data_IF_261065455703
#
_entry.id   IF_261065455703
#
_cell.length_a   1.000
_cell.length_b   1.000
_cell.length_c   1.000
_cell.angle_alpha   90.00
_cell.angle_beta   90.00
_cell.angle_gamma   90.00
#
_symmetry.space_group_name_H-M   'P 1'
#
loop_
_entity.id
_entity.type
_entity.pdbx_description
1 polymer ?
#
# COMPACT_ATOMS: atom_id res chain seq x y z
N UNK A 1 -11.76 19.63 -5.77
CA UNK A 1 -11.47 19.06 -7.23
C UNK A 1 -10.06 19.97 -8.15
N UNK A 2 -10.20 21.26 -8.02
CA UNK A 2 -9.35 22.11 -9.14
C UNK A 2 -8.05 21.34 -8.01
N UNK A 3 -7.53 21.37 -7.09
CA UNK A 3 -5.98 20.86 -6.61
C UNK A 3 -5.81 20.03 -7.27
N UNK A 4 -6.46 18.53 -7.13
CA UNK A 4 -6.31 17.16 -7.84
C UNK A 4 -6.03 17.14 -9.17
N UNK A 5 -7.30 18.43 -10.26
CA UNK A 5 -6.73 18.16 -11.23
C UNK A 5 -5.49 19.25 -11.74
N UNK A 6 -4.81 19.96 -11.00
CA UNK A 6 -3.96 20.92 -11.47
C UNK A 6 -2.23 19.87 -10.87
N UNK A 7 -2.68 19.25 -10.13
CA UNK A 7 -1.25 18.40 -9.62
C UNK A 7 -1.55 16.76 -10.23
N UNK A 8 -2.70 16.37 -10.90
CA UNK A 8 -2.72 15.39 -12.60
C UNK A 8 -2.27 16.09 -13.51
N UNK A 9 -2.04 17.50 -13.61
CA UNK A 9 -1.58 18.06 -15.07
C UNK A 9 -0.15 18.11 -15.33
N UNK A 10 0.86 18.13 -13.79
CA UNK A 10 1.87 17.75 -13.67
C UNK A 10 2.70 16.43 -14.45
N UNK A 11 1.86 15.80 -14.42
CA UNK A 11 2.64 14.16 -15.02
C UNK A 11 2.62 14.67 -16.44
N UNK A 12 1.67 15.24 -17.26
CA UNK A 12 1.71 15.50 -18.66
C UNK A 12 3.23 16.78 -18.92
N UNK A 13 4.08 16.84 -18.01
CA UNK A 13 5.11 17.29 -18.40
C UNK A 13 6.28 16.40 -18.67
N UNK A 14 6.10 15.07 -17.84
CA UNK A 14 6.62 14.21 -17.73
C UNK A 14 6.48 12.40 -18.41
N UNK A 15 5.89 12.91 -19.51
CA UNK A 15 5.23 11.95 -20.54
C UNK A 15 6.13 10.56 -20.54
N UNK A 16 7.38 10.82 -20.90
CA UNK A 16 8.09 9.85 -21.32
C UNK A 16 8.42 9.15 -20.12
N UNK A 17 8.95 9.99 -18.57
CA UNK A 17 9.26 9.13 -17.92
C UNK A 17 7.80 7.80 -17.25
N UNK A 18 6.53 8.34 -17.52
CA UNK A 18 5.29 7.88 -16.86
C UNK A 18 5.19 6.78 -17.83
N UNK A 19 6.01 6.39 -19.23
CA UNK A 19 5.79 5.38 -20.23
C UNK A 19 6.76 4.48 -19.92
N UNK A 20 7.59 5.06 -19.20
CA UNK A 20 9.17 4.09 -19.31
C UNK A 20 8.07 3.25 -18.29
N UNK A 21 7.72 4.20 -16.60
CA UNK A 21 7.69 3.66 -15.94
C UNK A 21 6.70 2.86 -15.61
N UNK A 22 5.40 3.14 -16.51
CA UNK A 22 4.62 1.89 -17.15
C UNK A 22 4.89 0.68 -17.91
N UNK A 23 5.65 1.04 -18.95
CA UNK A 23 5.98 -0.37 -19.77
C UNK A 23 7.22 -1.28 -18.32
N UNK A 24 7.81 -0.60 -17.58
CA UNK A 24 8.36 -1.83 -16.49
C UNK A 24 7.50 -2.14 -15.33
N UNK A 25 5.81 -1.84 -15.21
CA UNK A 25 5.03 -2.19 -14.17
C UNK A 25 4.57 -3.25 -15.21
N UNK A 26 4.16 -3.34 -16.14
CA UNK A 26 3.63 -4.30 -16.69
C UNK A 26 4.32 -5.39 -17.00
N UNK A 27 5.64 -4.95 -17.52
CA UNK A 27 6.71 -6.17 -17.48
C UNK A 27 6.68 -6.83 -16.20
N UNK A 28 7.04 -5.96 -15.02
CA UNK A 28 7.24 -6.70 -13.66
C UNK A 28 5.85 -6.99 -13.30
N UNK A 29 4.73 -6.66 -13.62
CA UNK A 29 3.45 -7.45 -13.10
C UNK A 29 3.15 -8.89 -13.91
N UNK A 30 3.61 -8.82 -15.30
CA UNK A 30 2.96 -10.11 -16.22
C UNK A 30 3.99 -10.98 -15.92
N UNK A 31 5.78 -10.80 -15.54
CA UNK A 31 6.48 -11.52 -14.95
C UNK A 31 5.92 -11.90 -13.51
N UNK A 32 5.68 -11.59 -12.31
CA UNK A 32 4.82 -11.71 -11.34
C UNK A 32 3.84 -12.76 -11.52
N UNK A 33 2.97 -12.63 -12.61
CA UNK A 33 1.98 -13.09 -12.52
C UNK A 33 1.93 -14.43 -13.65
N UNK A 34 3.43 -14.74 -14.20
CA UNK A 34 3.96 -15.74 -14.98
C UNK A 34 4.48 -16.88 -13.94
N UNK A 35 4.97 -16.63 -12.94
CA UNK A 35 5.66 -17.04 -12.31
C UNK A 35 4.74 -18.33 -11.09
N UNK A 36 3.53 -18.09 -10.79
CA UNK A 36 2.48 -19.17 -10.45
C UNK A 36 2.38 -19.82 -11.54
N UNK A 37 2.12 -19.89 -12.64
CA UNK A 37 1.96 -20.75 -13.76
C UNK A 37 2.97 -21.29 -14.39
N UNK A 38 4.31 -21.29 -14.08
CA UNK A 38 5.35 -21.94 -14.56
C UNK A 38 5.75 -22.66 -13.31
N UNK A 39 5.14 -22.07 -11.83
CA UNK A 39 5.40 -23.47 -11.27
C UNK A 39 3.90 -24.76 -11.03
N UNK A 40 3.24 -24.15 -11.29
CA UNK A 40 2.11 -24.87 -11.95
C UNK A 40 2.47 -25.92 -13.26
N UNK A 41 3.24 -25.73 -14.20
CA UNK A 41 3.79 -26.39 -14.80
C UNK A 41 4.67 -27.48 -14.52
N UNK A 42 5.74 -27.07 -13.68
CA UNK A 42 6.70 -27.64 -13.18
C UNK A 42 6.04 -28.38 -12.26
N UNK A 43 4.79 -28.55 -11.27
CA UNK A 43 3.88 -29.75 -10.65
C UNK A 43 3.55 -30.35 -11.62
N UNK A 44 2.84 -30.15 -12.35
CA UNK A 44 2.23 -31.18 -12.82
C UNK A 44 2.33 -31.93 -14.16
N UNK A 45 3.66 -31.17 -14.78
CA UNK A 45 4.71 -31.67 -16.18
C UNK A 45 5.85 -31.83 -15.67
N UNK A 46 6.05 -31.92 -14.97
CA UNK A 46 7.44 -32.04 -14.26
C UNK A 46 7.56 -33.61 -13.05
N UNK A 47 7.12 -32.85 -11.86
CA UNK A 47 6.97 -33.75 -10.95
C UNK A 47 5.81 -34.46 -10.86
N UNK A 48 5.23 -34.64 -11.12
CA UNK A 48 3.76 -35.57 -10.62
C UNK A 48 4.29 -36.63 -11.63
N UNK A 49 4.69 -36.43 -13.23
CA UNK A 49 5.09 -37.65 -13.79
C UNK A 49 6.38 -38.49 -13.62
N UNK A 50 7.15 -37.94 -13.17
CA UNK A 50 8.49 -38.21 -12.46
C UNK A 50 8.20 -39.22 -11.16
N UNK A 51 7.13 -38.80 -10.06
CA UNK A 51 6.44 -39.44 -9.18
C UNK A 51 5.50 -40.90 -9.71
N UNK A 52 5.26 -40.61 -10.94
CA UNK A 52 4.41 -41.48 -10.96
C UNK A 52 5.54 -43.10 -12.12
N UNK A 53 6.45 -42.53 -12.71
CA UNK A 53 7.08 -43.45 -13.29
C UNK A 53 8.58 -43.79 -12.55
N UNK A 54 8.46 -43.11 -11.41
CA UNK A 54 9.52 -43.47 -10.67
C UNK A 54 11.35 -43.34 -11.38
N UNK A 55 11.31 -42.32 -12.37
CA UNK A 55 12.02 -41.85 -13.54
C UNK A 55 12.55 -40.52 -12.72
N UNK A 56 14.18 -39.95 -12.58
CA UNK A 56 14.06 -38.68 -12.07
C UNK A 56 15.19 -38.19 -13.43
N UNK A 57 14.30 -37.33 -13.34
CA UNK A 57 14.86 -36.31 -14.72
C UNK A 57 15.05 -35.18 -14.55
N UNK A 58 16.57 -34.96 -14.01
CA UNK A 58 17.39 -33.92 -13.46
C UNK A 58 17.27 -32.86 -14.73
N UNK A 59 17.49 -33.16 -16.13
CA UNK A 59 17.58 -31.81 -17.43
C UNK A 59 16.61 -31.17 -17.09
N UNK A 60 15.19 -31.86 -17.34
CA UNK A 60 14.01 -31.18 -17.51
C UNK A 60 13.57 -30.59 -16.14
N UNK A 61 14.28 -31.18 -15.08
CA UNK A 61 13.94 -30.18 -13.91
C UNK A 61 14.87 -28.84 -14.06
N UNK A 62 15.88 -29.05 -13.92
CA UNK A 62 16.73 -27.88 -13.60
C UNK A 62 16.10 -26.83 -15.30
N UNK A 63 15.92 -27.51 -16.37
CA UNK A 63 15.59 -26.49 -17.45
C UNK A 63 14.45 -25.44 -16.78
N UNK A 64 13.29 -26.39 -15.64
CA UNK A 64 11.81 -25.54 -16.03
C UNK A 64 12.10 -24.63 -14.55
N UNK A 65 13.30 -24.94 -13.67
CA UNK A 65 13.44 -24.50 -12.43
C UNK A 65 14.54 -22.96 -12.79
N UNK A 66 15.37 -23.22 -14.21
CA UNK A 66 15.67 -22.37 -14.54
C UNK A 66 15.04 -20.89 -14.84
N UNK A 67 13.89 -21.29 -15.97
CA UNK A 67 12.87 -20.87 -16.22
C UNK A 67 11.93 -20.04 -15.23
N UNK A 68 11.72 -20.59 -14.48
CA UNK A 68 11.43 -20.08 -13.16
C UNK A 68 11.99 -19.07 -12.01
N UNK A 69 13.43 -19.11 -12.12
CA UNK A 69 14.32 -18.30 -11.50
C UNK A 69 14.52 -16.75 -12.50
N UNK A 70 14.77 -17.36 -13.69
CA UNK A 70 14.53 -16.30 -14.84
C UNK A 70 13.17 -15.24 -14.61
N UNK A 71 12.20 -16.08 -14.65
CA UNK A 71 11.26 -14.73 -15.05
C UNK A 71 10.88 -14.07 -13.85
N UNK A 72 11.24 -14.54 -12.95
CA UNK A 72 11.26 -13.66 -11.05
C UNK A 72 12.60 -12.94 -11.09
N UNK A 73 13.50 -12.97 -11.82
CA UNK A 73 14.87 -12.17 -11.84
C UNK A 73 14.11 -10.98 -12.72
N UNK A 74 13.42 -11.15 -14.11
CA UNK A 74 12.82 -9.89 -14.51
C UNK A 74 11.53 -9.41 -13.92
N UNK A 75 10.99 -10.15 -12.80
CA UNK A 75 9.70 -9.81 -12.10
C UNK A 75 10.62 -8.40 -11.56
N UNK A 76 11.40 -8.80 -10.91
CA UNK A 76 12.70 -8.03 -9.55
C UNK A 76 12.66 -6.87 -9.92
N UNK A 77 13.42 -7.14 -10.95
CA UNK A 77 14.31 -6.41 -12.18
C UNK A 77 13.40 -5.37 -12.82
N UNK A 78 12.07 -5.59 -13.64
CA UNK A 78 11.35 -4.75 -13.78
C UNK A 78 10.42 -3.68 -12.84
N UNK A 79 10.15 -4.01 -11.40
CA UNK A 79 9.79 -3.81 -9.94
C UNK A 79 10.72 -2.84 -9.55
N UNK A 80 12.31 -3.09 -9.56
CA UNK A 80 13.12 -2.26 -9.33
C UNK A 80 13.16 -1.16 -10.38
N UNK A 81 13.27 -0.78 -11.42
CA UNK A 81 12.93 0.19 -12.72
C UNK A 81 11.72 0.70 -12.41
N UNK A 82 10.85 0.58 -12.28
CA UNK A 82 9.28 1.17 -12.57
C UNK A 82 9.75 1.85 -10.73
N UNK A 83 10.40 1.47 -9.78
CA UNK A 83 10.78 2.16 -8.42
C UNK A 83 11.51 3.30 -8.92
N UNK A 84 12.34 3.01 -9.43
CA UNK A 84 13.73 3.94 -9.46
C UNK A 84 12.48 5.11 -10.52
N UNK A 85 12.47 4.72 -11.68
CA UNK A 85 11.76 5.98 -12.64
C UNK A 85 10.41 6.58 -11.84
N UNK A 86 9.31 6.18 -10.93
CA UNK A 86 8.55 6.80 -10.76
C UNK A 86 9.02 7.66 -9.53
N UNK A 87 10.40 7.39 -8.64
CA UNK A 87 10.71 8.32 -7.93
C UNK A 87 11.28 9.22 -8.34
N UNK A 88 12.33 8.76 -9.58
CA UNK A 88 12.62 10.32 -10.41
C UNK A 88 11.75 11.47 -11.06
N UNK A 89 10.81 10.58 -11.81
CA UNK A 89 9.45 11.68 -11.95
C UNK A 89 9.06 12.18 -10.79
N UNK A 90 8.46 11.44 -9.90
CA UNK A 90 7.75 12.47 -8.41
C UNK A 90 9.16 13.40 -7.93
N UNK A 91 10.28 13.38 -8.18
CA UNK A 91 11.47 14.36 -7.91
C UNK A 91 11.16 15.41 -8.34
N UNK A 92 11.14 15.36 -10.37
CA UNK A 92 11.29 16.08 -10.88
C UNK A 92 10.17 17.01 -11.15
N UNK A 93 9.21 16.08 -10.73
CA UNK A 93 7.63 17.00 -10.30
C UNK A 93 7.67 18.22 -9.04
N UNK A 94 8.42 17.20 -8.30
CA UNK A 94 8.45 18.25 -6.58
C UNK A 94 9.01 19.27 -7.06
N UNK A 95 10.90 19.13 -7.75
CA UNK A 95 11.23 20.36 -8.41
C UNK A 95 10.42 21.67 -8.94
N UNK A 96 10.11 21.34 -9.89
CA UNK A 96 9.11 21.85 -10.15
C UNK A 96 8.18 22.78 -9.78
N UNK A 97 7.33 21.91 -8.94
CA UNK A 97 6.40 22.74 -7.78
C UNK A 97 7.43 23.63 -6.95
N UNK A 98 8.08 23.15 -7.07
CA UNK A 98 8.76 24.16 -5.93
C UNK A 98 9.32 25.59 -6.37
N UNK A 99 9.76 25.50 -7.89
CA UNK A 99 10.39 26.43 -8.24
C UNK A 99 9.11 27.38 -8.77
N UNK A 100 8.07 26.78 -9.19
CA UNK A 100 6.60 27.41 -9.36
C UNK A 100 6.13 28.12 -7.97
N UNK A 101 6.37 27.92 -6.88
CA UNK A 101 5.89 28.33 -5.26
C UNK A 101 7.01 29.33 -5.45
N UNK A 102 7.98 29.01 -5.47
CA UNK A 102 9.42 29.95 -5.09
C UNK A 102 9.35 31.19 -6.12
N UNK A 103 8.68 31.27 -7.34
CA UNK A 103 9.22 32.42 -8.14
C UNK A 103 7.60 33.59 -7.89
N UNK A 104 6.68 32.31 -7.60
CA UNK A 104 5.14 33.27 -7.45
C UNK A 104 5.45 34.07 -5.79
N UNK A 105 6.20 33.19 -4.62
CA UNK A 105 6.83 33.99 -3.82
C UNK A 105 7.01 35.59 -3.84
N UNK A 106 8.40 35.46 -4.75
CA UNK A 106 8.77 37.02 -4.96
C UNK A 106 8.35 37.43 -5.97
N UNK A 107 6.97 37.33 -6.42
CA UNK A 107 6.29 38.67 -6.83
C UNK A 107 4.78 38.87 -5.57
N UNK A 108 5.32 37.99 -4.50
CA UNK A 108 4.01 38.84 -3.58
C UNK A 108 4.80 40.58 -2.87
N UNK A 109 3.57 40.96 -2.75
CA UNK A 109 3.75 42.35 -1.67
C UNK A 109 4.56 42.28 -0.64
N UNK A 110 5.30 43.42 -0.21
CA UNK A 110 5.75 43.36 0.98
C UNK A 110 4.81 43.27 2.54
N UNK A 111 4.00 43.62 2.45
CA UNK A 111 3.04 43.51 3.31
C UNK A 111 2.34 41.86 3.60
N UNK A 112 2.23 40.99 2.45
CA UNK A 112 1.97 39.65 2.65
C UNK A 112 3.36 39.06 3.74
N UNK A 113 4.53 39.14 3.84
CA UNK A 113 5.14 38.94 4.73
C UNK A 113 5.54 39.47 5.87
N UNK A 114 4.74 40.74 6.16
CA UNK A 114 4.72 41.51 7.35
C UNK A 114 3.55 40.68 8.55
N UNK A 115 2.87 40.20 8.27
CA UNK A 115 1.91 38.93 8.81
C UNK A 115 2.68 37.17 8.81
N UNK A 116 3.06 37.18 8.01
CA UNK A 116 3.98 36.15 8.09
C UNK A 116 5.27 35.54 8.47
N UNK A 117 5.33 35.15 9.17
CA UNK A 117 6.67 34.58 9.86
C UNK A 117 7.54 33.98 8.57
N UNK A 118 8.53 34.33 8.73
CA UNK A 118 9.93 33.42 7.09
C UNK A 118 9.96 31.96 7.22
N UNK A 119 9.88 31.36 8.62
CA UNK A 119 10.42 30.18 8.48
C UNK A 119 9.03 29.25 8.18
N UNK A 120 7.73 30.20 8.28
CA UNK A 120 6.07 29.56 7.72
C UNK A 120 6.17 29.80 6.29
N UNK A 121 6.95 30.76 5.46
CA UNK A 121 7.34 30.72 3.65
C UNK A 121 8.05 29.74 3.50
N UNK A 122 9.19 29.94 4.38
CA UNK A 122 10.48 28.57 4.19
C UNK A 122 9.74 27.19 4.01
N UNK A 123 9.01 26.79 5.20
CA UNK A 123 8.34 25.45 5.42
C UNK A 123 7.05 25.02 3.73
N UNK A 124 6.49 26.09 3.72
CA UNK A 124 5.84 25.88 2.40
C UNK A 124 6.41 25.58 0.95
N UNK A 125 7.43 26.45 1.10
CA UNK A 125 8.27 26.25 0.10
C UNK A 125 8.84 24.82 -0.39
N UNK A 126 9.54 24.39 1.44
CA UNK A 126 10.49 22.60 1.54
C UNK A 126 9.17 21.92 1.46
N UNK A 127 8.88 22.15 2.47
CA UNK A 127 8.01 20.55 3.66
C UNK A 127 6.94 20.36 3.31
N UNK A 128 5.90 21.49 2.43
CA UNK A 128 4.70 21.33 1.88
C UNK A 128 4.69 20.49 0.48
N UNK A 129 5.81 21.09 -0.25
CA UNK A 129 6.33 20.06 -1.73
C UNK A 129 6.62 18.75 -1.55
N UNK A 130 7.55 18.77 -0.42
CA UNK A 130 7.87 17.42 0.04
C UNK A 130 6.78 16.32 0.28
N UNK A 131 6.17 16.70 1.03
CA UNK A 131 4.67 16.25 1.42
C UNK A 131 3.92 15.83 -0.11
N UNK A 132 3.76 17.07 -0.87
CA UNK A 132 3.09 16.46 -1.80
C UNK A 132 3.65 15.59 -2.86
N UNK A 133 5.14 15.50 -3.09
CA UNK A 133 5.90 14.44 -3.40
C UNK A 133 5.59 12.82 -2.57
N UNK A 134 5.36 13.30 -1.56
CA UNK A 134 5.90 12.25 -0.96
C UNK A 134 4.31 10.98 -0.82
N UNK A 135 3.31 12.17 -0.77
CA UNK A 135 2.28 11.34 -0.29
C UNK A 135 1.49 11.52 -1.25
N UNK A 136 1.32 12.47 -2.27
CA UNK A 136 0.39 11.96 -3.79
C UNK A 136 0.98 11.48 -4.42
N UNK A 137 2.29 11.66 -5.07
CA UNK A 137 3.03 11.33 -6.17
C UNK A 137 3.12 10.11 -5.88
N UNK A 138 4.22 9.52 -4.92
CA UNK A 138 5.40 8.08 -4.29
C UNK A 138 4.08 7.20 -3.84
N UNK A 139 3.55 7.53 -3.15
CA UNK A 139 2.43 6.83 -1.86
C UNK A 139 0.98 6.99 -2.78
N UNK A 140 0.59 7.97 -3.32
CA UNK A 140 -0.69 8.28 -3.67
C UNK A 140 -0.88 7.20 -4.95
N UNK A 141 -0.52 8.05 -6.30
CA UNK A 141 -0.70 7.82 -7.88
C UNK A 141 -0.07 6.08 -8.35
N UNK A 142 1.61 6.30 -7.64
CA UNK A 142 2.08 5.42 -7.78
C UNK A 142 2.24 3.80 -7.42
N UNK A 143 1.45 3.48 -6.40
CA UNK A 143 0.94 2.94 -5.39
C UNK A 143 -0.44 2.24 -6.07
N UNK A 144 -1.43 3.39 -5.72
CA UNK A 144 -2.52 3.10 -6.79
C UNK A 144 -2.51 2.35 -7.61
N UNK A 145 -1.86 3.01 -8.77
CA UNK A 145 -1.75 2.41 -10.32
C UNK A 145 -1.06 0.70 -10.24
N UNK A 146 -0.18 0.38 -9.25
CA UNK A 146 0.66 -0.92 -9.49
C UNK A 146 -0.32 -1.90 -8.92
N UNK A 147 -1.05 -1.22 -7.87
CA UNK A 147 -2.23 -1.72 -7.06
C UNK A 147 -3.58 -2.27 -7.96
N UNK A 148 -3.90 -1.73 -8.70
CA UNK A 148 -5.20 -1.69 -9.22
C UNK A 148 -4.49 -2.90 -10.87
N UNK A 149 -3.50 -2.26 -11.44
CA UNK A 149 -2.65 -3.04 -12.67
C UNK A 149 -2.22 -4.76 -12.10
N UNK A 150 -2.31 -4.95 -10.87
CA UNK A 150 -1.68 -5.99 -10.25
C UNK A 150 -2.80 -6.80 -9.78
N UNK A 151 -4.10 -6.21 -9.42
CA UNK A 151 -5.10 -6.95 -9.33
C UNK A 151 -6.15 -6.99 -10.32
N UNK A 152 -6.13 -6.40 -11.62
CA UNK A 152 -6.72 -6.34 -13.02
C UNK A 152 -5.75 -7.66 -13.28
N UNK A 153 -4.44 -7.92 -13.38
CA UNK A 153 -3.86 -8.86 -14.04
C UNK A 153 -4.01 -10.28 -13.09
N UNK A 154 -4.12 -10.33 -11.86
CA UNK A 154 -4.54 -11.21 -10.79
C UNK A 154 -5.41 -12.06 -11.72
N UNK A 155 -6.89 -10.91 -11.29
CA UNK A 155 -8.21 -11.44 -12.08
C UNK A 155 -8.38 -12.11 -13.70
N UNK A 156 -7.79 -11.13 -13.95
CA UNK A 156 -7.79 -12.34 -15.73
C UNK A 156 -6.80 -13.50 -15.86
N UNK A 157 -6.00 -13.56 -15.17
CA UNK A 157 -5.02 -14.91 -14.73
C UNK A 157 -6.44 -16.19 -14.30
N UNK A 158 -6.80 -15.96 -12.98
CA UNK A 158 -7.67 -16.66 -12.31
C UNK A 158 -8.67 -16.68 -13.54
N UNK A 159 -9.24 -15.92 -13.79
CA UNK A 159 -10.70 -16.17 -15.24
C UNK A 159 -10.17 -16.88 -16.15
N UNK A 160 -9.18 -17.03 -16.51
CA UNK A 160 -8.30 -18.32 -17.74
C UNK A 160 -8.06 -19.28 -17.01
N UNK A 161 -7.67 -19.65 -15.69
CA UNK A 161 -7.41 -20.69 -15.35
C UNK A 161 -9.20 -21.73 -14.93
N UNK A 162 -10.00 -20.67 -14.13
CA UNK A 162 -11.24 -21.47 -13.70
C UNK A 162 -12.28 -20.22 -13.72
N UNK A 163 -13.18 -19.99 -14.48
CA UNK A 163 -13.82 -18.91 -14.39
C UNK A 163 -15.22 -19.03 -13.32
N UNK A 164 -15.59 -20.16 -12.89
CA UNK A 164 -16.30 -20.22 -11.84
C UNK A 164 -15.65 -19.74 -10.62
N UNK A 165 -14.27 -19.78 -10.22
CA UNK A 165 -13.73 -19.52 -9.15
C UNK A 165 -13.46 -18.27 -9.26
N UNK A 166 -12.92 -17.68 -10.21
CA UNK A 166 -12.73 -16.16 -10.77
C UNK A 166 -14.22 -15.47 -10.20
N UNK A 167 -15.02 -16.21 -10.81
CA UNK A 167 -16.46 -15.09 -10.23
C UNK A 167 -16.80 -15.30 -8.80
N UNK A 168 -16.55 -16.44 -7.92
CA UNK A 168 -16.61 -16.49 -6.51
C UNK A 168 -15.52 -15.28 -5.77
N UNK A 169 -14.37 -15.83 -6.14
CA UNK A 169 -13.03 -14.61 -5.77
C UNK A 169 -13.42 -12.93 -5.90
N UNK A 170 -14.35 -12.55 -6.92
CA UNK A 170 -14.71 -11.81 -7.65
C UNK A 170 -15.52 -11.24 -6.77
N UNK A 171 -16.43 -11.36 -6.10
CA UNK A 171 -17.59 -11.35 -4.99
C UNK A 171 -17.10 -10.95 -3.28
N UNK A 172 -15.40 -11.21 -3.59
CA UNK A 172 -15.09 -11.15 -1.96
C UNK A 172 -14.38 -9.86 -2.35
N UNK A 173 -14.22 -8.96 -3.28
CA UNK A 173 -13.60 -7.42 -3.59
C UNK A 173 -14.82 -6.28 -2.79
N UNK A 174 -16.00 -6.66 -3.30
CA UNK A 174 -16.94 -5.78 -2.53
C UNK A 174 -17.08 -6.02 -1.32
N UNK A 175 -17.19 -6.64 -0.95
CA UNK A 175 -17.26 -7.28 0.73
C UNK A 175 -15.90 -6.93 1.37
N UNK A 176 -14.51 -7.13 1.14
CA UNK A 176 -13.49 -6.34 1.76
C UNK A 176 -13.64 -4.65 1.23
N UNK A 177 -14.03 -4.14 0.70
CA UNK A 177 -13.93 -2.97 0.33
C UNK A 177 -15.10 -2.13 1.47
N UNK A 178 -16.40 -3.08 1.06
CA UNK A 178 -17.37 -2.42 2.80
C UNK A 178 -16.95 -2.81 3.89
N UNK A 179 -16.41 -3.71 3.90
CA UNK A 179 -16.12 -4.19 5.79
C UNK A 179 -14.63 -2.52 5.76
N UNK A 180 -13.80 -2.52 4.76
CA UNK A 180 -12.47 -1.68 5.44
C UNK A 180 -13.10 -0.01 4.93
N UNK A 181 -14.13 0.23 4.35
CA UNK A 181 -14.52 1.48 4.59
C UNK A 181 -15.51 1.56 5.98
N UNK A 182 -16.13 0.46 6.33
CA UNK A 182 -16.65 0.35 7.79
C UNK A 182 -15.53 0.66 8.84
N UNK A 183 -13.91 0.05 8.85
CA UNK A 183 -12.72 0.50 9.44
C UNK A 183 -12.18 1.23 9.42
N UNK A 184 -12.23 1.91 8.52
CA UNK A 184 -11.73 3.38 8.06
C UNK A 184 -12.42 4.69 9.00
N UNK A 185 -13.73 4.57 8.72
CA UNK A 185 -14.83 5.83 9.05
C UNK A 185 -14.40 5.58 10.74
N UNK A 186 -14.49 3.95 11.57
CA UNK A 186 -14.10 3.98 13.15
C UNK A 186 -13.00 5.06 13.30
N UNK A 187 -11.51 4.37 12.63
CA UNK A 187 -10.25 4.72 12.69
C UNK A 187 -9.99 6.40 12.52
N UNK A 188 -11.12 6.81 11.84
CA UNK A 188 -10.69 8.46 11.33
C UNK A 188 -11.39 9.07 12.86
N UNK A 189 -12.26 8.22 13.26
CA UNK A 189 -12.71 9.23 14.48
C UNK A 189 -11.37 9.53 15.77
N UNK A 190 -10.88 8.19 16.20
CA UNK A 190 -10.03 7.88 17.03
C UNK A 190 -8.35 8.71 16.27
N UNK A 191 -8.19 8.68 15.20
CA UNK A 191 -6.99 9.30 14.33
C UNK A 191 -7.26 11.28 14.62
N UNK A 192 -8.58 11.17 14.76
CA UNK A 192 -8.76 12.63 14.69
C UNK A 192 -8.68 13.79 16.27
N UNK A 193 -8.86 12.52 16.96
CA UNK A 193 -8.55 12.36 18.57
C UNK A 193 -7.06 12.63 19.22
N UNK A 194 -6.55 10.94 18.51
CA UNK A 194 -5.22 11.34 18.94
C UNK A 194 -4.59 12.35 18.73
N UNK A 195 -4.75 12.86 17.79
CA UNK A 195 -4.28 14.15 16.86
C UNK A 195 -3.95 15.71 17.68
N UNK A 196 -5.64 15.45 17.99
CA UNK A 196 -5.88 16.55 18.97
C UNK A 196 -5.84 16.66 20.72
N UNK A 197 -5.06 15.41 21.01
CA UNK A 197 -4.23 15.52 22.11
C UNK A 197 -2.88 15.43 22.48
N UNK A 198 -2.51 15.03 21.27
CA UNK A 198 -0.68 15.28 20.53
C UNK A 198 -0.22 16.63 20.54
N UNK A 199 -1.63 17.53 20.04
CA UNK A 199 -1.51 18.85 20.14
C UNK A 199 -1.46 19.35 21.13
N UNK A 200 -2.18 18.69 22.05
CA UNK A 200 -2.86 19.62 23.64
C UNK A 200 -1.39 18.92 24.09
N UNK A 201 -1.01 18.08 24.12
CA UNK A 201 0.51 17.75 24.76
C UNK A 201 1.73 18.55 24.53
N UNK A 202 1.85 19.27 23.06
CA UNK A 202 2.75 19.53 22.63
C UNK A 202 2.78 21.33 23.20
N UNK A 203 1.42 21.48 23.19
CA UNK A 203 1.15 22.66 23.54
C UNK A 203 1.34 22.83 24.99
N UNK A 204 0.92 22.58 26.04
CA UNK A 204 1.42 21.76 27.25
C UNK A 204 2.61 22.42 27.60
N UNK A 205 3.68 21.18 26.89
CA UNK A 205 5.30 21.43 27.00
C UNK A 205 5.68 22.64 26.64
N UNK A 206 5.66 23.47 25.33
CA UNK A 206 5.99 24.51 25.08
C UNK A 206 5.32 25.33 26.09
N UNK A 207 4.40 25.90 26.31
CA UNK A 207 4.19 26.54 27.34
C UNK A 207 4.87 26.40 28.95
N UNK A 208 5.22 24.93 29.43
CA UNK A 208 5.50 24.91 30.55
C UNK A 208 7.46 24.79 30.47
N UNK A 209 8.11 24.77 29.10
CA UNK A 209 9.32 24.91 28.96
C UNK A 209 9.76 26.70 28.92
N UNK A 210 8.50 27.32 28.17
CA UNK A 210 8.55 28.82 28.14
C UNK A 210 8.22 29.48 29.62
N UNK A 211 7.32 28.85 30.13
CA UNK A 211 6.76 29.68 31.63
C UNK A 211 7.69 28.97 32.69
N UNK A 212 9.07 27.96 32.92
CA UNK A 212 9.56 27.33 33.45
C UNK A 212 9.97 28.13 34.86
N UNK A 213 10.31 29.30 34.46
CA UNK A 213 10.78 30.55 35.75
C UNK A 213 9.49 30.40 36.32
N UNK A 214 8.21 30.96 36.08
CA UNK A 214 7.25 31.53 36.72
C UNK A 214 6.40 29.66 37.37
N UNK A 215 6.92 29.03 36.78
CA UNK A 215 6.35 27.53 37.68
C UNK A 215 6.96 27.64 38.93
N UNK A 216 8.40 28.01 38.69
CA UNK A 216 9.53 27.54 39.66
C UNK A 216 8.94 28.53 40.79
N UNK A 217 8.64 29.87 40.61
CA UNK A 217 8.85 31.03 41.21
C UNK A 217 7.30 30.81 42.38
N UNK A 218 6.21 29.99 41.78
CA UNK A 218 5.31 30.04 42.34
C UNK A 218 5.04 28.81 42.70
N UNK A 219 5.71 27.62 42.81
CA UNK A 219 6.21 26.17 43.23
C UNK A 219 4.77 25.11 42.61
N UNK A 220 4.88 25.72 41.41
CA UNK A 220 3.33 25.25 40.68
C UNK A 220 4.43 23.38 40.04
N UNK A 221 5.28 23.05 39.84
CA UNK A 221 5.61 21.75 39.16
C UNK A 221 4.64 21.00 39.16
N UNK A 222 4.36 20.46 40.71
CA UNK A 222 3.65 19.34 40.89
C UNK A 222 2.06 19.25 39.92
N UNK A 223 1.57 20.34 40.35
CA UNK A 223 0.44 20.98 39.29
C UNK A 223 0.64 20.82 37.93
N UNK A 224 1.31 21.14 37.10
CA UNK A 224 2.04 21.29 36.03
C UNK A 224 1.98 19.63 35.50
N UNK A 225 2.84 19.12 36.00
CA UNK A 225 3.09 17.62 35.33
C UNK A 225 1.70 16.84 35.77
N UNK A 226 0.63 16.93 37.14
CA UNK A 226 -0.48 16.27 37.05
C UNK A 226 -1.40 16.75 36.04
N UNK A 227 -1.45 17.69 35.63
CA UNK A 227 -2.46 18.07 34.08
C UNK A 227 -1.47 17.35 32.69
N UNK A 228 -0.23 17.65 32.74
CA UNK A 228 0.58 17.33 31.65
C UNK A 228 0.20 15.22 31.66
N UNK A 229 0.55 14.72 32.88
CA UNK A 229 -0.04 13.52 32.78
C UNK A 229 -1.71 12.86 32.64
N UNK A 230 -2.11 13.80 33.08
CA UNK A 230 -3.81 13.66 32.54
C UNK A 230 -3.96 13.42 31.57
N UNK A 231 -3.05 14.78 30.63
CA UNK A 231 -3.69 14.64 29.39
C UNK A 231 -2.92 13.09 28.32
N UNK A 232 -1.52 13.09 28.98
CA UNK A 232 -1.34 11.87 28.43
C UNK A 232 -1.75 10.82 28.42
N UNK A 233 -1.92 11.11 29.44
CA UNK A 233 -2.80 9.33 29.90
C UNK A 233 -3.76 9.03 28.91
N UNK A 234 -4.86 10.33 28.77
CA UNK A 234 -6.17 10.16 27.92
C UNK A 234 -5.61 9.27 26.62
N UNK A 235 -4.66 10.11 25.92
CA UNK A 235 -3.65 10.28 24.69
C UNK A 235 -3.50 8.77 24.45
N UNK A 236 -2.98 8.06 25.54
CA UNK A 236 -2.42 6.44 25.50
C UNK A 236 -3.93 6.04 25.37
N UNK A 237 -4.86 6.45 26.42
CA UNK A 237 -6.09 5.30 26.05
C UNK A 237 -6.45 5.50 24.42
N UNK A 238 -6.84 6.71 24.11
CA UNK A 238 -7.02 6.86 22.64
C UNK A 238 -6.03 6.15 21.65
N UNK A 239 -4.81 6.41 21.65
CA UNK A 239 -3.87 5.52 21.14
C UNK A 239 -4.32 3.71 21.17
N UNK A 240 -4.56 3.44 22.47
CA UNK A 240 -4.91 1.77 22.75
C UNK A 240 -6.08 1.46 21.63
N UNK A 241 -6.83 2.08 21.56
CA UNK A 241 -8.60 2.19 20.89
C UNK A 241 -8.07 2.08 20.09
N UNK A 242 -7.56 2.79 19.38
CA UNK A 242 -6.93 3.00 17.66
C UNK A 242 -6.26 1.67 17.39
N UNK A 243 -5.57 1.25 18.05
CA UNK A 243 -4.63 0.04 18.22
C UNK A 243 -5.22 -1.18 18.03
N UNK A 244 -6.30 -1.55 18.89
CA UNK A 244 -6.53 -2.52 19.28
C UNK A 244 -7.92 -2.56 17.93
N UNK A 245 -8.45 -1.46 17.31
CA UNK A 245 -9.14 -1.66 16.11
C UNK A 245 -8.64 -1.81 14.95
N UNK A 246 -7.28 -0.98 14.66
CA UNK A 246 -6.27 -1.92 13.84
C UNK A 246 -5.66 -3.33 13.84
N UNK A 247 -5.14 -3.77 14.81
CA UNK A 247 -4.78 -4.80 15.08
C UNK A 247 -6.12 -6.24 14.51
N UNK A 248 -7.15 -6.08 14.88
CA UNK A 248 -8.40 -6.79 15.37
C UNK A 248 -9.28 -6.32 13.90
N UNK A 249 -9.13 -5.75 13.25
CA UNK A 249 -10.07 -5.15 12.14
C UNK A 249 -9.43 -5.17 10.80
N UNK A 250 -7.90 -4.58 10.85
CA UNK A 250 -7.51 -4.43 9.69
C UNK A 250 -6.26 -5.63 9.00
N UNK A 251 -5.59 -6.30 10.17
CA UNK A 251 -5.14 -6.91 10.15
C UNK A 251 -5.42 -8.54 10.14
N UNK A 252 -6.14 -9.04 11.47
CA UNK A 252 -6.25 -10.54 11.77
C UNK A 252 -7.72 -10.84 11.10
N UNK A 253 -8.91 -9.84 11.31
CA UNK A 253 -9.58 -10.43 10.07
C UNK A 253 -9.90 -10.92 8.64
N UNK A 254 -8.95 -9.77 7.82
CA UNK A 254 -8.34 -10.00 6.63
C UNK A 254 -7.76 -11.23 6.73
N UNK A 255 -6.90 -11.63 7.72
CA UNK A 255 -5.88 -12.57 7.85
C UNK A 255 -6.48 -14.01 7.64
N UNK A 256 -7.50 -13.79 8.60
CA UNK A 256 -8.37 -14.81 8.67
C UNK A 256 -9.40 -15.01 7.30
N UNK A 257 -10.22 -14.04 6.51
CA UNK A 257 -10.64 -14.32 5.44
C UNK A 257 -10.25 -14.76 4.27
N UNK A 258 -8.77 -14.54 4.52
CA UNK A 258 -7.55 -15.14 3.40
C UNK A 258 -7.33 -16.02 3.80
N UNK A 259 -7.47 -17.25 5.38
CA UNK A 259 -7.92 -18.33 5.72
C UNK A 259 -8.34 -19.08 4.99
N UNK A 260 -10.02 -18.35 5.67
CA UNK A 260 -11.08 -19.45 4.90
C UNK A 260 -11.40 -19.68 3.13
N UNK A 261 -10.65 -18.09 2.76
CA UNK A 261 -10.62 -18.62 1.25
C UNK A 261 -9.89 -19.62 0.72
N UNK A 262 -8.30 -19.43 0.87
CA UNK A 262 -7.58 -20.77 1.08
C UNK A 262 -8.91 -22.41 1.46
N UNK A 263 -8.76 -22.39 2.69
CA UNK A 263 -9.88 -23.90 3.07
C UNK A 263 -11.07 -23.89 2.07
N UNK A 264 -11.80 -22.76 1.80
CA UNK A 264 -12.46 -22.62 0.56
C UNK A 264 -12.35 -23.51 -0.60
N UNK A 265 -10.77 -23.09 -1.88
CA UNK A 265 -10.88 -23.20 -2.42
C UNK A 265 -9.84 -24.93 -2.25
N UNK A 266 -9.50 -25.02 -1.17
CA UNK A 266 -8.55 -26.66 -0.98
C UNK A 266 -9.94 -27.59 -0.81
N UNK A 267 -10.94 -26.72 -0.27
CA UNK A 267 -12.48 -27.40 -0.36
C UNK A 267 -12.82 -28.01 -1.72
N UNK A 268 -12.96 -26.88 -2.63
CA UNK A 268 -13.62 -27.21 -3.93
C UNK A 268 -12.64 -27.89 -5.07
N UNK A 269 -11.70 -27.82 -4.77
CA UNK A 269 -10.42 -28.78 -5.66
C UNK A 269 -10.35 -30.49 -5.07
N UNK A 270 -10.73 -30.69 -3.78
CA UNK A 270 -10.50 -31.83 -3.33
C UNK A 270 -11.96 -31.97 -3.37
N UNK A 271 -13.03 -31.76 -3.61
CA UNK A 271 -14.63 -32.28 -4.22
C UNK A 271 -14.62 -32.59 -5.20
N UNK A 272 -13.97 -31.48 -6.58
CA UNK A 272 -13.51 -31.83 -7.85
C UNK A 272 -13.12 -32.93 -7.99
N UNK A 273 -12.03 -33.69 -7.60
CA UNK A 273 -10.90 -34.24 -7.63
C UNK A 273 -11.49 -35.83 -7.11
N UNK A 274 -12.36 -35.66 -6.12
CA UNK A 274 -12.98 -37.29 -5.54
C UNK A 274 -14.32 -37.05 -6.58
N UNK A 275 -15.06 -36.01 -7.67
CA UNK A 275 -15.67 -36.37 -8.38
C UNK A 275 -15.16 -36.77 -9.53
N UNK A 276 -13.92 -37.04 -10.13
CA UNK A 276 -13.06 -37.28 -11.27
C UNK A 276 -13.35 -36.72 -12.42
N UNK A 277 -13.38 -35.34 -11.91
CA UNK A 277 -13.48 -33.95 -12.92
C UNK A 277 -12.30 -33.73 -13.71
N UNK A 278 -11.90 -34.25 -14.56
CA UNK A 278 -11.03 -34.19 -15.60
C UNK A 278 -10.38 -32.51 -15.41
N UNK A 279 -9.31 -32.29 -15.07
CA UNK A 279 -8.09 -31.13 -15.50
C UNK A 279 -7.79 -29.88 -14.02
N UNK A 280 -8.31 -30.93 -12.99
CA UNK A 280 -7.83 -30.80 -11.57
C UNK A 280 -6.31 -31.11 -11.27
N UNK A 281 -5.30 -30.09 -11.14
CA UNK A 281 -3.93 -30.87 -10.94
C UNK A 281 -3.75 -30.01 -9.90
N UNK A 282 -2.51 -30.47 -8.93
CA UNK A 282 -1.80 -29.99 -7.55
C UNK A 282 -1.02 -28.81 -7.81
N UNK A 283 -0.69 -28.53 -9.25
CA UNK A 283 0.13 -27.26 -9.62
C UNK A 283 -1.44 -26.28 -10.03
N UNK A 284 -2.48 -26.53 -10.41
CA UNK A 284 -3.32 -26.18 -10.43
C UNK A 284 -3.60 -25.62 -9.04
N UNK A 285 -4.12 -26.25 -8.14
CA UNK A 285 -4.43 -26.02 -6.59
C UNK A 285 -3.14 -25.32 -6.17
N UNK A 286 -1.81 -25.24 -6.23
CA UNK A 286 -0.81 -24.32 -5.62
C UNK A 286 -1.30 -23.15 -6.39
N UNK A 287 -1.18 -22.97 -8.07
CA UNK A 287 -1.27 -21.37 -8.44
C UNK A 287 -1.97 -20.53 -7.89
N UNK A 288 -3.46 -21.61 -7.68
CA UNK A 288 -4.75 -20.36 -7.34
C UNK A 288 -4.43 -20.18 -5.45
N UNK A 289 -3.84 -21.11 -4.80
CA UNK A 289 -3.26 -20.52 -3.39
C UNK A 289 -2.48 -19.13 -3.55
N UNK A 290 -1.66 -19.45 -4.72
CA UNK A 290 -0.74 -18.10 -4.53
C UNK A 290 -1.16 -16.93 -4.85
N UNK A 291 -2.07 -16.91 -6.32
CA UNK A 291 -3.09 -15.78 -7.01
C UNK A 291 -3.96 -15.24 -5.97
N UNK A 292 -4.47 -15.98 -4.77
CA UNK A 292 -5.07 -15.98 -3.83
C UNK A 292 -4.32 -14.69 -2.59
N UNK A 293 -3.27 -15.32 -2.48
CA UNK A 293 -2.12 -14.27 -1.53
C UNK A 293 -2.03 -13.12 -2.17
N UNK A 294 -2.06 -12.94 -3.58
CA UNK A 294 -1.52 -11.75 -4.12
C UNK A 294 -2.87 -11.28 -4.78
N UNK A 295 -4.16 -11.46 -3.90
CA UNK A 295 -5.82 -10.46 -4.26
C UNK A 295 -5.19 -9.86 -2.74
N UNK A 296 -5.08 -10.30 -1.89
CA UNK A 296 -5.52 -9.72 -0.39
C UNK A 296 -4.51 -8.60 -0.19
N UNK A 297 -3.04 -8.78 -0.89
CA UNK A 297 -2.38 -7.49 -0.42
C UNK A 297 -2.49 -6.65 -1.05
N UNK A 298 -2.78 -6.16 -2.45
CA UNK A 298 -2.95 -5.13 -3.15
C UNK A 298 -4.23 -4.52 -2.55
N UNK A 299 -5.23 -5.16 -2.48
CA UNK A 299 -6.34 -4.71 -1.33
C UNK A 299 -6.04 -4.02 -0.34
N UNK A 300 -5.21 -4.33 0.58
CA UNK A 300 -4.72 -3.92 1.81
C UNK A 300 -4.12 -2.30 1.96
N UNK A 301 -2.84 -2.77 0.55
CA UNK A 301 -2.43 -1.93 0.63
C UNK A 301 -3.21 -0.23 -0.31
N UNK A 302 -4.20 -0.99 -1.66
CA UNK A 302 -5.08 0.44 -1.61
C UNK A 302 -6.19 1.24 -0.59
N UNK A 303 -6.35 0.35 0.15
CA UNK A 303 -7.27 1.12 1.04
C UNK A 303 -6.41 1.58 2.49
N UNK A 304 -5.11 0.99 2.52
CA UNK A 304 -4.47 2.11 3.53
C UNK A 304 -3.44 4.02 2.69
N UNK A 305 -3.81 3.51 1.76
CA UNK A 305 -3.17 4.88 0.22
C UNK A 305 -4.70 5.36 0.40
N UNK A 306 -5.88 5.10 0.28
CA UNK A 306 -7.34 5.74 0.31
C UNK A 306 -7.49 6.37 1.60
N UNK A 307 -7.12 5.46 2.66
CA UNK A 307 -7.19 6.19 4.14
C UNK A 307 -6.06 7.11 4.23
N UNK A 308 -5.41 7.50 3.94
CA UNK A 308 -3.76 8.66 3.99
C UNK A 308 -4.49 9.68 3.19
N UNK A 309 -5.50 9.67 1.84
CA UNK A 309 -5.49 11.26 1.14
C UNK A 309 -7.01 11.63 2.31
N UNK A 310 -7.40 11.07 3.40
CA UNK A 310 -8.56 11.99 4.19
C UNK A 310 -8.07 12.78 5.06
#
# INVERSE_FOLDING_TARGET
>A
MRTMKRLLSYLRYEKKGVLVGLVCLLLSTGATLTGPLVAKHIIDNVITPMGQAHVFNAGGLLLWVGIYVTVNLVGVAGAYLNRVYMRTLSNRIAKRIRDEVFEHVQTLPVSYFDHLPAGKVVSRITSDTESVRANFYVSGISTLFSTIVMLVGVYITIFLLNATLGLVLLFLVPVMILWQRTVATKQKKYYSENRELYGQLSGQLNESIQGAGIVQAFQQEEKIVAEYDATATSWVEVGRKELILESYFSWSLVGMLRNITHFGVIYYFSMQFIGGTLGISAGLLYAFIDYINRIYEPIQTFMNVVSGFQ
#
